data_IF_709269105157
#
_entry.id   IF_709269105157
#
_cell.length_a   1.000
_cell.length_b   1.000
_cell.length_c   1.000
_cell.angle_alpha   90.00
_cell.angle_beta   90.00
_cell.angle_gamma   90.00
#
_symmetry.space_group_name_H-M   'P 1'
#
loop_
_entity.id
_entity.type
_entity.pdbx_description
1 polymer ?
#
# COMPACT_ATOMS: atom_id res chain seq x y z
N UNK A 1 22.20 1.44 -18.49
CA UNK A 1 23.62 1.55 -17.90
C UNK A 1 24.35 0.73 -17.72
N UNK A 2 25.73 0.56 -17.89
CA UNK A 2 26.49 -0.59 -17.60
C UNK A 2 27.06 -0.38 -16.12
N UNK A 3 27.14 -1.82 -15.35
CA UNK A 3 28.11 -1.60 -13.90
C UNK A 3 29.10 -0.74 -13.86
N UNK A 4 29.74 -0.56 -14.57
CA UNK A 4 31.28 0.10 -14.57
C UNK A 4 30.55 1.74 -14.53
N UNK A 5 29.32 2.29 -15.41
CA UNK A 5 28.97 3.82 -14.94
C UNK A 5 28.23 3.95 -13.60
N UNK A 6 27.63 2.57 -13.21
CA UNK A 6 27.00 2.86 -11.87
C UNK A 6 28.21 3.08 -11.24
N UNK A 7 29.18 2.18 -11.10
CA UNK A 7 30.08 2.48 -9.97
C UNK A 7 30.97 3.46 -9.99
N UNK A 8 31.21 4.31 -11.47
CA UNK A 8 32.20 5.95 -11.54
C UNK A 8 30.78 6.13 -10.92
N UNK A 9 29.90 6.44 -11.39
CA UNK A 9 28.73 7.66 -10.80
C UNK A 9 28.76 7.78 -9.24
N UNK A 10 28.86 6.72 -8.74
CA UNK A 10 28.88 6.07 -7.21
C UNK A 10 30.07 6.98 -6.40
N UNK A 11 30.88 6.48 -7.53
CA UNK A 11 32.53 6.79 -6.39
C UNK A 11 32.37 8.11 -6.98
N UNK A 12 32.07 9.07 -8.09
CA UNK A 12 32.36 10.48 -8.42
C UNK A 12 31.54 11.00 -7.14
N UNK A 13 30.19 10.92 -7.36
CA UNK A 13 29.09 11.48 -5.91
C UNK A 13 29.59 10.80 -4.67
N UNK A 14 30.57 10.55 -3.98
CA UNK A 14 30.98 10.28 -2.62
C UNK A 14 32.41 9.86 -2.47
N UNK A 15 32.97 10.26 -3.62
CA UNK A 15 34.61 10.22 -3.04
C UNK A 15 35.17 11.95 -3.23
N UNK A 16 34.38 12.44 -4.48
CA UNK A 16 35.23 13.86 -4.46
C UNK A 16 35.02 14.63 -3.19
N UNK A 17 34.88 14.43 -2.01
CA UNK A 17 35.21 15.50 -1.09
C UNK A 17 36.33 15.57 -0.38
N UNK A 18 37.42 14.93 -1.12
CA UNK A 18 38.54 15.42 -0.98
C UNK A 18 40.11 14.60 -0.24
N UNK A 19 39.49 13.13 -0.92
CA UNK A 19 40.69 11.92 -0.83
C UNK A 19 41.25 11.68 -2.00
N UNK A 20 42.48 12.10 -1.96
CA UNK A 20 43.41 11.84 -2.97
C UNK A 20 44.17 10.14 -3.45
N UNK A 21 43.54 9.32 -2.71
CA UNK A 21 44.12 8.03 -2.86
C UNK A 21 43.23 7.06 -1.98
N UNK A 22 42.34 6.07 -2.71
CA UNK A 22 41.27 4.93 -2.61
C UNK A 22 42.66 3.66 -2.36
N UNK A 23 42.82 3.07 -1.65
CA UNK A 23 43.86 1.69 -1.55
C UNK A 23 42.54 0.92 -1.04
N UNK A 24 41.86 -0.06 -2.86
CA UNK A 24 40.84 -1.27 -2.38
C UNK A 24 41.86 -2.19 -1.67
N UNK A 25 41.50 -2.79 -0.55
CA UNK A 25 42.60 -3.68 0.21
C UNK A 25 42.42 -5.28 -0.55
N UNK A 26 42.66 -6.17 -0.41
CA UNK A 26 42.36 -7.60 -0.57
C UNK A 26 41.33 -7.84 -0.54
N UNK A 27 40.77 -7.72 0.57
CA UNK A 27 39.30 -8.13 1.14
C UNK A 27 38.40 -7.73 0.23
N UNK A 28 37.82 -6.39 -0.31
CA UNK A 28 37.01 -5.93 -1.42
C UNK A 28 37.29 -6.41 -2.63
N UNK A 29 38.57 -6.53 -3.05
CA UNK A 29 39.27 -7.43 -4.09
C UNK A 29 38.51 -8.91 -4.06
N UNK A 30 38.46 -9.55 -3.08
CA UNK A 30 38.05 -11.16 -2.82
C UNK A 30 36.74 -11.07 -2.92
N UNK A 31 35.81 -10.26 -2.51
CA UNK A 31 34.87 -9.91 -2.63
C UNK A 31 34.00 -9.57 -3.42
N UNK A 32 34.21 -8.58 -4.79
CA UNK A 32 34.05 -8.44 -6.03
C UNK A 32 34.59 -9.58 -6.78
N UNK A 33 35.23 -10.11 -6.39
CA UNK A 33 35.49 -11.80 -7.51
C UNK A 33 34.76 -12.95 -6.86
N UNK A 34 34.76 -12.91 -5.74
CA UNK A 34 33.81 -13.97 -5.67
C UNK A 34 31.91 -13.88 -6.03
N UNK A 35 31.57 -12.75 -6.53
CA UNK A 35 30.50 -11.79 -6.70
C UNK A 35 30.73 -12.25 -8.09
N UNK A 36 31.73 -11.73 -8.67
CA UNK A 36 31.79 -11.53 -10.56
C UNK A 36 32.20 -13.25 -10.96
N UNK A 37 32.46 -14.46 -10.31
CA UNK A 37 32.29 -15.88 -10.15
C UNK A 37 30.96 -16.42 -10.39
N UNK A 38 30.28 -16.33 -9.22
CA UNK A 38 28.85 -16.60 -9.25
C UNK A 38 28.17 -16.25 -10.13
N UNK A 39 27.95 -15.17 -10.66
CA UNK A 39 27.30 -14.48 -12.18
C UNK A 39 27.73 -15.40 -13.57
N UNK A 40 28.82 -16.37 -13.26
CA UNK A 40 29.37 -16.72 -14.07
C UNK A 40 28.79 -18.29 -14.33
N UNK A 41 28.80 -18.79 -12.99
CA UNK A 41 28.43 -19.98 -12.90
C UNK A 41 27.03 -20.48 -13.35
N UNK A 42 26.23 -19.53 -13.07
CA UNK A 42 24.88 -19.34 -12.93
C UNK A 42 24.08 -19.68 -14.30
N UNK A 43 25.14 -18.81 -15.79
CA UNK A 43 24.86 -19.26 -17.23
C UNK A 43 25.47 -20.22 -18.04
N UNK A 44 25.88 -21.46 -17.16
CA UNK A 44 26.05 -22.85 -17.33
C UNK A 44 25.37 -23.94 -16.69
N UNK A 45 24.14 -24.22 -16.96
CA UNK A 45 24.08 -25.95 -16.27
C UNK A 45 22.56 -26.03 -16.54
N UNK A 46 21.50 -26.86 -17.15
CA UNK A 46 20.72 -26.74 -17.24
C UNK A 46 20.38 -28.80 -17.70
N UNK A 47 19.53 -29.19 -16.70
CA UNK A 47 18.80 -30.59 -16.46
C UNK A 47 19.38 -31.51 -15.63
N UNK A 48 18.29 -32.31 -15.09
CA UNK A 48 18.48 -33.22 -14.23
C UNK A 48 18.54 -33.03 -12.99
N UNK A 49 17.99 -33.97 -11.95
CA UNK A 49 17.25 -35.01 -11.72
C UNK A 49 16.24 -35.20 -10.54
N UNK A 50 15.40 -36.03 -10.57
CA UNK A 50 14.28 -36.68 -9.57
C UNK A 50 14.74 -37.02 -8.13
N UNK A 51 14.15 -36.64 -7.24
CA UNK A 51 13.46 -37.91 -5.74
C UNK A 51 12.33 -37.56 -5.15
N UNK A 52 12.14 -39.14 -5.18
CA UNK A 52 10.57 -39.31 -4.17
C UNK A 52 10.88 -38.95 -2.91
N UNK A 53 9.91 -39.04 -2.11
CA UNK A 53 9.44 -39.47 -0.77
C UNK A 53 7.97 -39.50 -0.03
N UNK A 54 7.56 -40.75 -0.21
CA UNK A 54 6.31 -40.83 0.55
C UNK A 54 5.86 -40.99 2.14
N UNK A 55 4.96 -40.19 2.34
CA UNK A 55 4.31 -40.56 3.60
C UNK A 55 3.45 -39.58 4.25
N UNK A 56 2.22 -39.71 4.57
CA UNK A 56 1.14 -41.08 4.94
C UNK A 56 -0.43 -40.93 5.91
N UNK A 57 -1.36 -41.29 5.31
CA UNK A 57 -2.43 -41.18 6.07
C UNK A 57 -2.84 -42.53 6.95
N UNK A 58 -3.49 -42.77 7.71
CA UNK A 58 -4.46 -43.48 8.47
C UNK A 58 -5.19 -43.00 9.14
N UNK A 59 -7.15 -43.33 9.06
CA UNK A 59 -7.77 -43.98 10.22
C UNK A 59 -8.12 -42.90 11.16
N UNK A 60 -9.23 -43.16 11.90
CA UNK A 60 -9.98 -44.79 12.26
C UNK A 60 -11.78 -44.15 12.76
N UNK A 61 -12.64 -44.90 13.26
CA UNK A 61 -14.25 -44.30 12.43
C UNK A 61 -15.05 -44.22 13.31
N UNK A 62 -15.93 -44.09 13.16
CA UNK A 62 -17.80 -44.61 13.16
C UNK A 62 -18.04 -45.18 14.78
N UNK A 63 -18.67 -44.28 15.42
CA UNK A 63 -20.32 -45.63 15.48
C UNK A 63 -21.47 -44.74 16.09
N UNK A 64 -22.53 -45.03 16.96
CA UNK A 64 -23.76 -44.28 16.33
C UNK A 64 -25.10 -44.28 17.35
N UNK A 65 -26.29 -43.74 16.52
CA UNK A 65 -27.71 -44.23 17.03
C UNK A 65 -28.62 -43.42 17.63
N UNK A 66 -29.56 -43.17 17.24
CA UNK A 66 -31.22 -43.62 18.14
C UNK A 66 -32.24 -42.79 17.00
N UNK A 67 -33.63 -44.08 16.76
CA UNK A 67 -34.46 -43.50 15.70
C UNK A 67 -35.66 -42.94 17.29
N UNK A 68 -36.98 -42.64 16.39
CA UNK A 68 -37.63 -41.98 16.80
C UNK A 68 -39.14 -41.23 16.51
N UNK A 69 -39.97 -41.88 16.62
CA UNK A 69 -41.33 -41.17 16.41
C UNK A 69 -42.62 -41.22 17.23
N UNK A 70 -43.73 -40.95 16.88
CA UNK A 70 -44.79 -40.30 15.88
C UNK A 70 -45.60 -39.50 16.54
N UNK A 71 -45.98 -38.29 15.89
CA UNK A 71 -47.49 -37.88 16.60
C UNK A 71 -47.90 -36.28 15.97
N UNK A 72 -49.05 -36.08 14.77
CA UNK A 72 -49.93 -34.88 14.63
C UNK A 72 -51.54 -35.08 15.60
N UNK A 73 -52.18 -34.58 15.44
CA UNK A 73 -52.26 -33.62 14.71
C UNK A 73 -53.16 -32.46 15.11
N UNK A 74 -53.84 -31.36 13.83
CA UNK A 74 -54.40 -30.35 14.23
C UNK A 74 -54.76 -29.28 12.99
N UNK A 75 -56.11 -28.81 12.25
CA UNK A 75 -55.73 -28.50 11.15
C UNK A 75 -57.50 -28.09 11.80
N UNK A 76 -57.95 -26.77 10.60
CA UNK A 76 -57.73 -26.62 9.25
C UNK A 76 -58.10 -24.96 8.49
N UNK A 77 -57.87 -24.56 7.63
CA UNK A 77 -59.01 -23.80 6.87
C UNK A 77 -58.06 -22.58 6.58
N UNK A 78 -58.19 -21.96 5.16
CA UNK A 78 -58.60 -22.13 4.00
C UNK A 78 -58.20 -21.83 2.88
N UNK A 79 -58.84 -21.81 1.97
CA UNK A 79 -58.04 -21.80 0.40
C UNK A 79 -59.21 -21.02 -0.39
N UNK A 80 -58.88 -20.39 -1.45
CA UNK A 80 -59.40 -20.25 -3.21
C UNK A 80 -58.76 -19.38 -4.15
N UNK A 81 -59.16 -20.62 -5.17
CA UNK A 81 -58.86 -19.58 -6.68
C UNK A 81 -59.63 -20.54 -7.57
N UNK A 82 -59.87 -20.67 -8.56
CA UNK A 82 -60.34 -19.36 -9.80
C UNK A 82 -61.48 -19.62 -10.63
N UNK A 83 -61.79 -19.01 -11.80
CA UNK A 83 -61.28 -19.78 -13.04
C UNK A 83 -61.68 -18.48 -14.34
N UNK A 84 -61.43 -19.44 -15.82
CA UNK A 84 -61.32 -18.92 -16.85
C UNK A 84 -61.86 -18.18 -17.71
N UNK A 85 -61.37 -18.39 -18.58
CA UNK A 85 -60.46 -17.60 -20.13
C UNK A 85 -61.53 -16.88 -21.23
N UNK A 86 -60.75 -16.72 -22.74
CA UNK A 86 -61.27 -16.53 -23.48
C UNK A 86 -60.10 -16.51 -24.89
N UNK A 87 -59.97 -16.86 -26.11
CA UNK A 87 -59.13 -17.66 -26.68
C UNK A 87 -58.96 -17.00 -28.43
N UNK A 88 -58.42 -17.31 -29.87
CA UNK A 88 -58.42 -17.42 -30.64
C UNK A 88 -57.50 -16.68 -31.30
N UNK A 89 -56.88 -17.32 -32.56
CA UNK A 89 -55.36 -17.02 -33.42
C UNK A 89 -54.77 -17.84 -34.06
N UNK A 90 -54.43 -18.01 -35.56
CA UNK A 90 -53.54 -19.15 -35.83
C UNK A 90 -52.84 -18.46 -36.94
N UNK A 91 -51.41 -19.39 -36.87
CA UNK A 91 -50.67 -20.04 -37.75
C UNK A 91 -50.79 -20.24 -39.06
N UNK A 92 -49.50 -20.23 -40.37
CA UNK A 92 -48.02 -20.59 -40.27
C UNK A 92 -47.32 -19.92 -41.20
N UNK A 93 -46.58 -20.06 -42.14
CA UNK A 93 -44.29 -20.34 -42.16
C UNK A 93 -43.79 -19.80 -42.96
N UNK A 94 -42.64 -20.18 -42.29
CA UNK A 94 -41.21 -19.95 -43.24
C UNK A 94 -40.33 -18.76 -43.67
N UNK A 95 -39.02 -19.43 -43.40
CA UNK A 95 -37.98 -18.80 -42.87
C UNK A 95 -37.00 -19.42 -42.38
N UNK A 96 -36.62 -20.76 -42.40
CA UNK A 96 -34.97 -20.83 -41.43
C UNK A 96 -34.21 -19.96 -41.59
N UNK A 97 -33.47 -19.93 -40.44
CA UNK A 97 -31.49 -19.42 -40.37
C UNK A 97 -30.99 -20.48 -39.46
N UNK A 98 -30.34 -21.56 -39.40
CA UNK A 98 -29.51 -22.14 -38.22
C UNK A 98 -29.12 -21.12 -36.88
N UNK A 99 -29.24 -21.30 -35.96
CA UNK A 99 -28.71 -20.81 -34.71
C UNK A 99 -27.75 -21.93 -34.36
N UNK A 100 -26.81 -22.31 -34.77
CA UNK A 100 -25.69 -23.37 -34.42
C UNK A 100 -24.84 -22.69 -32.65
N UNK A 101 -25.51 -23.21 -31.62
CA UNK A 101 -24.82 -23.16 -30.43
C UNK A 101 -23.81 -24.40 -30.29
N UNK A 102 -22.84 -23.67 -29.96
CA UNK A 102 -21.64 -24.75 -29.51
C UNK A 102 -21.93 -24.96 -28.34
N UNK A 103 -22.73 -26.13 -28.16
CA UNK A 103 -22.06 -26.78 -26.31
C UNK A 103 -20.81 -26.65 -25.86
N UNK A 104 -20.50 -26.09 -24.77
CA UNK A 104 -19.47 -25.48 -24.44
C UNK A 104 -19.56 -26.28 -22.74
N UNK A 105 -20.23 -27.18 -22.31
CA UNK A 105 -19.88 -27.78 -21.06
C UNK A 105 -18.83 -26.95 -19.66
N UNK A 106 -19.36 -26.33 -19.45
CA UNK A 106 -19.06 -25.14 -18.09
C UNK A 106 -18.37 -26.21 -17.20
N UNK A 107 -17.26 -27.35 -17.53
CA UNK A 107 -16.34 -28.60 -16.51
C UNK A 107 -15.60 -27.43 -15.72
N UNK A 108 -15.37 -28.06 -14.23
CA UNK A 108 -14.16 -27.18 -13.47
C UNK A 108 -12.60 -26.97 -14.16
N UNK A 109 -12.37 -27.62 -14.97
CA UNK A 109 -11.02 -28.12 -16.36
C UNK A 109 -10.95 -26.55 -17.01
N UNK A 110 -12.22 -25.86 -17.62
CA UNK A 110 -12.47 -24.86 -18.50
C UNK A 110 -12.27 -23.79 -17.37
N UNK A 111 -12.48 -23.76 -16.44
CA UNK A 111 -13.15 -22.64 -15.82
C UNK A 111 -11.11 -22.46 -15.11
N UNK A 112 -10.76 -23.23 -14.87
CA UNK A 112 -8.91 -23.67 -14.39
C UNK A 112 -8.34 -23.54 -15.67
N UNK A 113 -8.90 -23.63 -16.87
CA UNK A 113 -8.17 -23.25 -18.16
C UNK A 113 -8.00 -21.65 -18.21
N UNK A 114 -9.02 -20.89 -18.09
CA UNK A 114 -9.79 -19.25 -18.03
C UNK A 114 -8.79 -18.37 -16.46
N UNK A 115 -8.74 -19.63 -15.63
CA UNK A 115 -7.82 -18.89 -14.05
C UNK A 115 -6.15 -19.25 -14.23
N UNK A 116 -6.03 -19.38 -15.53
CA UNK A 116 -4.35 -19.98 -15.62
C UNK A 116 -4.06 -19.48 -17.18
N UNK A 117 -4.54 -18.11 -17.50
CA UNK A 117 -4.10 -16.94 -18.85
C UNK A 117 -3.54 -15.77 -17.50
N UNK A 118 -2.50 -16.13 -17.39
CA UNK A 118 -1.43 -14.70 -16.88
C UNK A 118 -2.04 -13.69 -17.53
N UNK A 119 -2.56 -12.78 -16.91
CA UNK A 119 -2.92 -11.21 -17.34
C UNK A 119 -1.35 -10.81 -17.57
N UNK A 120 -1.35 -10.79 -18.33
CA UNK A 120 0.44 -9.90 -19.52
C UNK A 120 0.80 -9.71 -18.08
N UNK A 121 2.01 -10.05 -18.03
CA UNK A 121 2.82 -9.19 -16.36
C UNK A 121 3.00 -8.02 -16.49
N UNK A 122 2.30 -6.89 -15.85
CA UNK A 122 2.36 -5.63 -16.05
C UNK A 122 3.63 -4.57 -16.80
N UNK A 123 4.24 -4.46 -17.82
CA UNK A 123 5.36 -3.67 -18.20
C UNK A 123 6.27 -3.37 -17.33
N UNK A 124 7.59 -4.09 -17.11
CA UNK A 124 8.35 -3.81 -16.19
C UNK A 124 8.48 -2.42 -16.47
N UNK A 125 8.35 -1.32 -15.23
CA UNK A 125 8.75 -0.43 -15.81
C UNK A 125 10.00 0.01 -15.98
N UNK A 126 10.52 0.14 -17.26
CA UNK A 126 12.34 0.81 -17.66
C UNK A 126 12.69 1.90 -16.71
N UNK A 127 13.67 1.44 -15.67
CA UNK A 127 14.21 2.71 -14.84
C UNK A 127 14.64 4.10 -15.32
N UNK A 128 14.92 3.92 -16.56
CA UNK A 128 15.59 5.21 -17.00
C UNK A 128 14.99 6.09 -17.63
N UNK A 129 13.59 6.45 -17.49
CA UNK A 129 12.99 7.11 -17.21
C UNK A 129 11.71 8.02 -15.78
N UNK A 130 12.08 7.55 -15.30
CA UNK A 130 11.52 8.16 -13.69
C UNK A 130 11.13 9.70 -13.85
N UNK A 131 10.03 10.84 -14.07
CA UNK A 131 10.14 12.01 -14.03
C UNK A 131 10.38 12.79 -12.33
N UNK A 132 11.24 14.04 -12.66
CA UNK A 132 11.74 14.28 -11.27
C UNK A 132 11.40 15.79 -11.45
N UNK A 133 10.32 16.01 -10.41
CA UNK A 133 9.54 17.09 -9.93
C UNK A 133 10.51 18.34 -9.58
N UNK A 134 10.94 19.57 -10.09
CA UNK A 134 11.57 20.54 -9.79
C UNK A 134 11.08 22.02 -10.02
N UNK A 135 10.48 22.67 -9.05
CA UNK A 135 9.69 23.73 -9.39
C UNK A 135 10.59 24.88 -9.28
N UNK A 136 11.76 25.17 -8.89
CA UNK A 136 12.70 25.86 -9.49
C UNK A 136 13.01 27.45 -8.41
N UNK A 137 12.68 27.20 -7.21
CA UNK A 137 12.20 28.71 -6.92
C UNK A 137 13.55 28.90 -5.85
N UNK A 138 13.86 30.04 -5.54
CA UNK A 138 15.71 30.17 -4.81
C UNK A 138 15.62 30.51 -3.38
N UNK A 139 14.21 30.28 -2.87
CA UNK A 139 14.03 30.56 -1.45
C UNK A 139 13.13 29.15 -0.75
N UNK A 140 12.86 29.14 0.15
CA UNK A 140 11.93 27.49 0.49
C UNK A 140 10.85 28.59 0.38
N UNK A 141 10.06 29.57 1.00
CA UNK A 141 8.89 29.89 0.88
C UNK A 141 8.45 29.89 -0.89
N UNK A 142 9.55 30.45 -1.93
CA UNK A 142 8.79 30.58 -3.09
C UNK A 142 8.68 28.98 -3.97
N UNK A 143 9.56 27.98 -2.99
CA UNK A 143 9.80 26.73 -3.67
C UNK A 143 8.36 26.19 -3.13
N UNK A 144 7.74 26.50 -1.78
CA UNK A 144 6.81 26.04 -1.94
C UNK A 144 5.75 26.30 -2.54
N UNK A 145 5.38 28.05 -3.05
CA UNK A 145 4.35 28.78 -3.58
C UNK A 145 4.81 27.79 -4.92
N UNK A 146 5.58 27.62 -5.81
CA UNK A 146 5.97 27.49 -6.92
C UNK A 146 5.81 25.36 -7.32
N UNK A 147 5.55 25.04 -6.01
CA UNK A 147 5.38 23.53 -5.70
C UNK A 147 3.65 23.42 -6.21
N UNK A 148 2.93 24.72 -5.02
CA UNK A 148 1.56 24.55 -5.08
C UNK A 148 0.80 24.98 -6.40
N UNK A 149 1.87 25.59 -6.91
CA UNK A 149 1.22 26.40 -8.40
C UNK A 149 1.41 25.37 -9.68
N UNK A 150 2.72 24.52 -9.68
CA UNK A 150 2.76 23.58 -10.81
C UNK A 150 2.99 22.49 -10.79
N UNK A 151 2.72 21.59 -9.30
CA UNK A 151 2.38 20.55 -9.64
C UNK A 151 0.71 19.93 -10.10
N UNK A 152 -0.04 21.19 -9.74
CA UNK A 152 -1.12 20.38 -10.22
C UNK A 152 -1.35 20.55 -12.19
N UNK A 153 -0.72 20.99 -12.34
CA UNK A 153 -0.28 20.95 -14.13
C UNK A 153 1.03 20.13 -14.19
N UNK A 154 1.61 19.09 -13.60
CA UNK A 154 3.13 19.06 -13.86
C UNK A 154 2.50 17.46 -14.82
N UNK A 155 2.32 17.64 -15.82
CA UNK A 155 2.16 16.39 -17.01
C UNK A 155 2.46 15.11 -16.77
N UNK A 156 3.61 14.87 -16.03
CA UNK A 156 3.75 13.21 -16.00
C UNK A 156 3.16 12.62 -14.95
N UNK A 157 2.79 13.60 -13.49
CA UNK A 157 1.92 13.14 -12.67
C UNK A 157 0.29 12.94 -13.26
N UNK A 158 -0.15 14.04 -13.67
CA UNK A 158 -1.23 14.05 -14.14
C UNK A 158 -1.72 13.00 -15.69
N UNK A 159 -0.75 12.47 -15.75
CA UNK A 159 -0.68 10.92 -16.94
C UNK A 159 -1.35 9.56 -16.39
N UNK A 160 -1.12 9.75 -15.17
CA UNK A 160 -1.01 8.56 -14.29
C UNK A 160 -2.48 8.22 -14.04
N UNK A 161 -3.37 9.12 -14.78
CA UNK A 161 -4.69 8.96 -14.09
C UNK A 161 -5.46 9.88 -13.03
N UNK A 162 -6.33 10.91 -12.83
CA UNK A 162 -6.41 11.48 -12.04
C UNK A 162 -7.31 12.23 -11.96
N UNK A 163 -8.54 11.15 -10.81
CA UNK A 163 -10.17 11.81 -11.45
C UNK A 163 -10.83 13.08 -11.96
N UNK A 164 -9.92 13.71 -10.85
CA UNK A 164 -10.54 15.25 -10.82
C UNK A 164 -8.88 16.59 -10.67
N UNK A 165 -7.98 15.94 -11.05
CA UNK A 165 -6.83 16.86 -11.34
C UNK A 165 -6.56 17.25 -10.48
N UNK A 166 -7.41 17.66 -9.08
CA UNK A 166 -7.04 18.34 -7.74
C UNK A 166 -5.85 17.37 -6.91
N UNK A 167 -4.45 17.75 -7.06
CA UNK A 167 -4.02 17.36 -6.00
C UNK A 167 -4.33 17.54 -4.52
N UNK A 168 -3.93 16.28 -3.52
CA UNK A 168 -4.07 16.92 -2.04
C UNK A 168 -2.59 16.94 -1.57
N UNK A 169 -2.17 18.37 -1.26
CA UNK A 169 -0.96 18.75 -0.72
C UNK A 169 -0.82 18.12 0.42
N UNK A 170 0.33 18.03 1.06
CA UNK A 170 0.43 18.14 2.49
C UNK A 170 0.15 19.45 3.29
N UNK A 171 -0.26 19.20 4.89
CA UNK A 171 -0.18 20.64 5.56
C UNK A 171 0.19 20.90 7.20
N UNK A 172 -0.18 21.85 7.77
CA UNK A 172 0.37 21.84 8.57
C UNK A 172 1.90 22.38 9.21
N UNK A 173 2.45 22.63 10.26
CA UNK A 173 3.77 23.24 10.28
C UNK A 173 4.90 22.87 9.39
N UNK A 174 5.21 23.70 8.34
CA UNK A 174 6.00 23.64 7.13
C UNK A 174 7.44 23.78 7.94
N UNK A 175 8.08 23.87 9.47
CA UNK A 175 8.89 23.52 10.28
C UNK A 175 8.57 22.55 11.58
N UNK A 176 7.95 21.78 10.73
CA UNK A 176 7.30 20.40 12.05
C UNK A 176 8.56 19.28 12.34
N UNK A 177 8.81 18.93 13.91
CA UNK A 177 9.92 17.96 14.00
C UNK A 177 9.03 16.45 13.74
N UNK A 178 7.80 16.68 13.82
CA UNK A 178 7.29 15.43 13.14
C UNK A 178 6.70 15.41 11.45
N UNK A 179 6.53 14.59 10.48
CA UNK A 179 6.05 14.36 9.36
C UNK A 179 5.26 13.11 9.60
N UNK A 180 3.48 12.77 9.09
CA UNK A 180 3.11 11.89 8.73
C UNK A 180 3.06 11.45 7.20
N UNK A 181 3.30 10.52 7.16
CA UNK A 181 3.15 10.35 5.31
C UNK A 181 2.23 8.76 5.54
N UNK A 182 0.78 9.39 4.30
CA UNK A 182 0.33 8.83 4.13
C UNK A 182 0.12 7.51 3.03
N UNK A 183 -0.30 6.92 2.44
CA UNK A 183 -0.38 6.00 0.92
C UNK A 183 -1.34 7.30 -0.03
N UNK A 184 -2.30 7.68 -0.38
CA UNK A 184 -2.61 8.39 -1.26
C UNK A 184 -4.35 8.93 -0.66
N UNK A 185 -4.61 9.57 -1.38
CA UNK A 185 -5.68 10.35 -0.74
C UNK A 185 -7.01 9.75 -1.10
N UNK A 186 -7.98 9.56 -0.30
CA UNK A 186 -9.26 9.45 -0.30
C UNK A 186 -10.12 10.69 -1.21
N UNK A 187 -11.84 10.05 -1.24
CA UNK A 187 -12.62 10.96 -1.77
C UNK A 187 -12.79 11.98 -1.33
N UNK A 188 -13.03 12.16 0.36
CA UNK A 188 -12.98 13.74 1.28
C UNK A 188 -11.89 14.31 0.77
N UNK A 189 -10.59 13.77 1.13
CA UNK A 189 -9.50 14.00 0.94
C UNK A 189 -9.41 14.71 -0.58
N UNK A 190 -9.84 14.24 -1.43
CA UNK A 190 -9.49 14.99 -2.90
C UNK A 190 -10.60 16.41 -2.77
N UNK A 191 -11.88 15.86 -2.45
CA UNK A 191 -12.72 17.22 -1.96
C UNK A 191 -12.71 18.39 -1.28
N UNK A 192 -11.69 17.65 -0.07
CA UNK A 192 -11.66 19.01 0.45
C UNK A 192 -10.62 20.34 0.11
N UNK A 193 -9.55 18.72 -0.52
CA UNK A 193 -8.03 19.73 -0.81
C UNK A 193 -6.77 19.17 0.57
N UNK A 194 -7.43 18.55 1.28
CA UNK A 194 -6.47 18.30 3.03
C UNK A 194 -6.03 16.78 2.68
N UNK A 195 -5.65 16.61 3.42
CA UNK A 195 -4.78 15.05 3.59
C UNK A 195 -5.67 14.33 4.76
N UNK A 196 -5.86 13.38 4.81
CA UNK A 196 -6.95 12.71 6.18
C UNK A 196 -7.81 13.76 6.55
N UNK A 197 -8.88 13.77 5.11
CA UNK A 197 -9.81 14.64 5.51
C UNK A 197 -11.16 14.13 6.17
N UNK A 198 -11.39 12.84 5.88
CA UNK A 198 -12.29 11.67 6.53
C UNK A 198 -12.34 10.92 7.56
N UNK A 199 -12.93 10.22 8.07
CA UNK A 199 -12.79 9.02 9.30
C UNK A 199 -11.45 8.80 9.96
N UNK A 200 -10.47 8.52 8.85
CA UNK A 200 -9.52 8.24 8.82
C UNK A 200 -8.73 9.31 9.56
N UNK A 201 -8.79 10.20 8.83
CA UNK A 201 -8.28 11.67 9.52
C UNK A 201 -9.01 12.07 11.07
N UNK A 202 -9.65 11.98 11.06
CA UNK A 202 -10.72 12.01 12.82
C UNK A 202 -9.84 10.79 13.89
N UNK A 203 -9.44 10.21 13.36
CA UNK A 203 -8.75 8.83 13.69
C UNK A 203 -7.38 9.32 14.14
N UNK A 204 -6.65 9.87 13.30
CA UNK A 204 -5.33 10.25 13.22
C UNK A 204 -5.40 11.77 14.19
N UNK A 205 -6.61 12.99 13.94
CA UNK A 205 -7.19 13.27 15.15
C UNK A 205 -7.01 13.68 16.69
N UNK A 206 -7.29 12.39 16.66
CA UNK A 206 -7.67 11.04 18.32
C UNK A 206 -5.91 11.15 18.41
N UNK A 207 -5.28 10.34 17.76
CA UNK A 207 -4.11 10.06 18.15
C UNK A 207 -3.45 11.45 18.22
N UNK A 208 -3.09 12.44 17.28
CA UNK A 208 -2.34 13.67 17.63
C UNK A 208 -3.10 14.41 18.92
N UNK A 209 -4.28 14.35 19.33
CA UNK A 209 -4.94 14.75 20.71
C UNK A 209 -4.16 13.69 21.64
N UNK A 210 -3.98 12.74 21.80
CA UNK A 210 -3.50 12.01 22.68
C UNK A 210 -2.06 12.03 22.85
N UNK A 211 -1.47 12.55 22.26
CA UNK A 211 0.29 13.45 22.25
C UNK A 211 0.26 14.22 22.66
N UNK A 212 -0.66 14.70 22.61
CA UNK A 212 -0.58 16.49 23.35
C UNK A 212 -0.43 17.44 21.91
N UNK A 213 -1.06 17.11 20.62
CA UNK A 213 -0.15 17.67 19.50
C UNK A 213 -1.55 18.06 18.68
N UNK A 214 -1.82 18.93 17.96
CA UNK A 214 -2.86 19.09 17.01
C UNK A 214 -2.57 19.16 15.36
N UNK A 215 -3.16 19.06 14.56
CA UNK A 215 -2.53 19.21 13.08
C UNK A 215 -1.67 20.73 12.44
N UNK A 216 -1.95 21.64 13.76
CA UNK A 216 -0.79 22.90 13.49
C UNK A 216 0.62 22.57 14.14
N UNK A 217 0.60 21.50 14.80
CA UNK A 217 2.05 21.26 15.50
C UNK A 217 2.78 20.68 14.85
N UNK A 218 2.07 19.70 13.41
CA UNK A 218 3.04 18.36 13.19
C UNK A 218 2.91 18.92 10.98
N UNK A 219 3.43 18.29 10.64
CA UNK A 219 3.24 18.02 9.21
C UNK A 219 2.87 16.86 8.60
N UNK A 220 1.62 16.68 7.26
CA UNK A 220 0.87 15.91 7.44
C UNK A 220 0.68 15.74 5.81
N UNK A 221 1.00 14.61 4.99
CA UNK A 221 1.34 14.76 3.50
C UNK A 221 0.83 12.98 2.64
N UNK A 222 0.71 13.12 1.80
CA UNK A 222 1.01 11.58 1.10
C UNK A 222 1.76 11.15 0.28
N UNK A 223 2.45 9.88 0.23
CA UNK A 223 3.50 9.46 -0.63
C UNK A 223 2.73 9.66 -2.08
N UNK A 224 1.54 9.77 -2.43
CA UNK A 224 0.98 9.75 -3.89
C UNK A 224 0.22 11.33 -3.97
N UNK A 225 0.51 11.82 -4.42
CA UNK A 225 -0.38 13.81 -4.06
C UNK A 225 -1.60 13.68 -4.80
N UNK A 226 -2.39 12.91 -5.44
CA UNK A 226 -3.83 12.67 -6.19
C UNK A 226 -4.40 11.23 -6.27
N UNK A 227 -5.59 11.17 -6.02
CA UNK A 227 -6.36 9.95 -5.81
C UNK A 227 -6.16 8.87 -6.77
N UNK A 228 -5.48 7.78 -6.13
CA UNK A 228 -5.65 6.91 -7.55
C UNK A 228 -7.07 6.45 -8.65
N UNK A 229 -6.57 6.86 -9.73
CA UNK A 229 -8.13 6.74 -10.58
C UNK A 229 -8.35 4.95 -10.89
N UNK A 230 -9.59 5.07 -10.77
CA UNK A 230 -9.93 3.58 -11.70
C UNK A 230 -11.57 3.71 -12.12
N UNK A 231 -12.05 2.56 -12.98
CA UNK A 231 -13.01 2.64 -13.53
C UNK A 231 -14.63 2.58 -13.04
N UNK A 232 -15.56 3.48 -13.26
CA UNK A 232 -16.13 3.92 -12.28
C UNK A 232 -16.65 4.22 -11.69
N UNK A 233 -15.34 4.63 -11.03
CA UNK A 233 -15.04 5.20 -9.50
C UNK A 233 -15.57 6.42 -8.89
N UNK A 234 -16.11 6.06 -7.71
CA UNK A 234 -17.40 7.03 -6.70
C UNK A 234 -16.45 7.34 -5.79
N UNK A 235 -17.38 7.03 -4.52
CA UNK A 235 -16.14 7.14 -3.15
C UNK A 235 -14.54 5.98 -2.89
N UNK A 236 -15.06 4.94 -3.80
CA UNK A 236 -13.70 4.15 -3.54
C UNK A 236 -12.88 4.06 -3.81
N UNK A 237 -11.38 4.10 -2.96
CA UNK A 237 -10.14 4.31 -3.75
C UNK A 237 -8.65 3.20 -3.97
N UNK A 238 -8.50 3.01 -4.57
CA UNK A 238 -7.55 1.85 -4.78
C UNK A 238 -5.85 2.28 -4.22
N UNK A 239 -4.79 1.18 -3.29
CA UNK A 239 -3.67 1.54 -3.38
C UNK A 239 -2.95 1.90 -4.80
N UNK A 240 -2.01 2.88 -4.35
CA UNK A 240 -1.41 3.37 -5.30
C UNK A 240 -0.33 2.19 -5.98
N UNK A 241 0.07 2.37 -7.21
CA UNK A 241 0.82 1.49 -8.07
C UNK A 241 2.67 1.90 -8.13
N UNK A 242 3.34 1.35 -7.78
CA UNK A 242 4.77 1.21 -7.62
C UNK A 242 4.76 2.79 -9.06
N UNK A 243 4.74 2.75 -10.14
CA UNK A 243 4.48 4.09 -11.14
C UNK A 243 4.48 5.23 -10.48
N UNK A 244 3.33 4.83 -9.86
CA UNK A 244 2.60 6.04 -8.97
C UNK A 244 3.20 6.78 -7.61
N UNK A 245 3.89 6.03 -7.05
CA UNK A 245 4.52 5.83 -5.99
C UNK A 245 5.96 6.70 -6.56
N UNK A 246 6.84 6.30 -7.38
CA UNK A 246 7.98 6.63 -7.86
C UNK A 246 7.87 7.77 -8.39
N UNK A 247 7.17 8.31 -8.89
CA UNK A 247 6.39 9.40 -9.51
C UNK A 247 6.56 10.67 -8.96
N UNK A 248 5.57 10.30 -7.72
CA UNK A 248 5.82 10.80 -6.26
C UNK A 248 6.62 11.69 -5.42
N UNK A 249 7.67 10.53 -5.63
CA UNK A 249 8.56 10.61 -4.64
C UNK A 249 9.45 11.77 -4.47
N UNK A 250 9.64 12.54 -5.98
CA UNK A 250 10.43 13.58 -6.21
C UNK A 250 9.73 14.83 -5.21
N UNK A 251 8.36 15.31 -5.22
CA UNK A 251 7.40 15.59 -4.59
C UNK A 251 7.56 15.43 -2.90
N UNK A 252 7.82 14.54 -2.51
CA UNK A 252 7.63 13.84 -0.53
C UNK A 252 9.18 14.34 -0.42
N UNK A 253 10.18 14.15 -1.43
CA UNK A 253 11.55 14.22 -1.13
C UNK A 253 11.63 16.08 -0.76
N UNK A 254 11.42 16.69 -2.28
CA UNK A 254 11.05 18.09 -1.73
C UNK A 254 10.46 19.06 -0.24
N UNK A 255 9.06 17.72 -0.31
CA UNK A 255 8.30 18.64 1.40
C UNK A 255 9.52 18.34 1.99
N UNK A 256 9.94 16.92 2.29
CA UNK A 256 10.65 16.80 3.60
C UNK A 256 12.39 17.52 3.56
N UNK A 257 12.61 17.40 2.56
CA UNK A 257 13.65 18.64 2.77
C UNK A 257 13.37 20.18 2.84
N UNK A 258 12.66 20.60 2.58
CA UNK A 258 11.57 21.89 3.27
C UNK A 258 11.55 21.84 4.75
N UNK A 259 10.47 20.63 5.08
CA UNK A 259 10.37 20.66 6.42
C UNK A 259 11.65 20.49 6.88
N UNK A 260 12.51 19.46 6.37
CA UNK A 260 13.54 18.88 7.83
C UNK A 260 12.93 18.37 9.05
N UNK A 261 12.21 17.72 9.01
CA UNK A 261 11.93 16.64 10.53
C UNK A 261 12.81 16.07 11.38
N UNK A 262 12.69 16.23 12.50
CA UNK A 262 13.42 15.26 13.25
C UNK A 262 13.08 13.66 13.23
N UNK A 263 12.05 13.29 12.96
CA UNK A 263 11.51 12.11 12.58
C UNK A 263 9.78 12.25 11.67
N UNK A 264 10.17 10.75 10.14
CA UNK A 264 9.13 10.69 9.79
C UNK A 264 7.73 9.38 10.31
N UNK A 265 7.02 9.51 10.44
CA UNK A 265 5.89 8.29 10.25
C UNK A 265 5.31 7.66 9.01
N UNK A 266 5.68 7.00 8.71
CA UNK A 266 5.19 6.22 7.95
C UNK A 266 3.79 5.40 8.33
N UNK A 267 2.23 5.77 7.33
CA UNK A 267 0.97 5.20 8.06
C UNK A 267 1.19 4.50 7.26
N UNK A 268 1.11 3.10 7.44
CA UNK A 268 0.81 1.40 6.64
C UNK A 268 1.95 1.43 5.81
N UNK A 269 1.63 -0.05 5.59
CA UNK A 269 2.77 -0.39 4.70
C UNK A 269 3.22 -0.45 3.11
N UNK A 270 2.26 0.72 2.43
CA UNK A 270 2.75 1.26 1.63
C UNK A 270 3.63 2.58 1.54
N UNK A 271 3.15 3.39 2.54
CA UNK A 271 4.13 4.52 2.79
C UNK A 271 5.40 3.72 3.54
N UNK A 272 5.43 2.83 4.04
CA UNK A 272 6.51 2.18 4.60
C UNK A 272 7.15 2.16 3.27
N UNK A 273 6.56 1.32 2.25
CA UNK A 273 7.60 0.97 1.29
C UNK A 273 8.06 1.89 0.36
N UNK A 274 7.05 2.73 0.04
CA UNK A 274 7.76 4.27 -0.81
C UNK A 274 8.94 4.87 -0.48
N UNK A 275 8.77 4.82 1.01
CA UNK A 275 10.07 5.72 1.95
C UNK A 275 11.14 4.63 1.48
N UNK A 276 10.88 3.91 2.70
CA UNK A 276 12.05 2.51 2.64
C UNK A 276 13.14 2.11 1.92
N UNK A 277 12.03 1.86 0.36
CA UNK A 277 12.28 0.94 -0.86
C UNK A 277 12.93 -0.43 -0.28
N UNK A 278 12.74 -1.09 0.85
CA UNK A 278 13.35 -2.55 1.12
C UNK A 278 11.79 -3.48 0.55
N UNK A 279 11.18 -3.08 -0.81
CA UNK A 279 10.63 -4.03 -1.36
C UNK A 279 9.67 -4.62 -0.80
N UNK A 280 8.86 -5.82 -1.35
CA UNK A 280 7.45 -5.99 -1.18
C UNK A 280 7.23 -6.42 0.62
N UNK A 281 8.06 -6.21 1.24
CA UNK A 281 7.70 -7.03 3.03
C UNK A 281 6.43 -7.29 3.38
N UNK A 282 5.99 -7.42 4.94
CA UNK A 282 4.95 -7.37 5.47
C UNK A 282 4.90 -6.31 6.31
N UNK A 283 3.94 -5.52 6.89
CA UNK A 283 3.78 -4.62 7.37
C UNK A 283 5.02 -5.04 9.31
N UNK A 284 4.58 -6.27 9.63
CA UNK A 284 5.41 -6.34 10.85
C UNK A 284 6.51 -6.05 10.90
N UNK A 285 7.52 -6.59 9.70
CA UNK A 285 9.06 -6.57 9.48
C UNK A 285 9.19 -5.25 9.68
N UNK A 286 8.54 -3.85 8.89
CA UNK A 286 8.90 -3.27 8.68
C UNK A 286 9.11 -2.32 9.88
N UNK A 287 7.62 -3.01 10.93
CA UNK A 287 7.90 -1.99 11.76
C UNK A 287 8.97 -2.74 12.91
N UNK A 288 9.25 -4.17 13.08
CA UNK A 288 10.60 -4.43 13.57
C UNK A 288 11.73 -3.86 13.44
N UNK A 289 12.19 -3.46 11.77
CA UNK A 289 13.41 -2.92 11.38
C UNK A 289 13.16 -1.32 10.96
N UNK A 290 13.00 -0.49 12.01
CA UNK A 290 12.77 0.65 11.60
C UNK A 290 14.50 1.34 10.90
N UNK A 291 13.72 1.80 9.96
CA UNK A 291 15.08 2.57 8.45
C UNK A 291 14.65 4.31 8.64
N UNK A 292 15.85 4.59 8.02
CA UNK A 292 15.67 6.02 7.47
C UNK A 292 15.36 6.09 6.13
N UNK A 293 14.87 7.65 6.05
CA UNK A 293 14.93 8.54 4.70
C UNK A 293 15.50 9.35 4.51
N UNK A 294 16.91 9.72 3.73
CA UNK A 294 17.20 10.82 3.43
C UNK A 294 18.33 11.02 4.14
N UNK A 295 18.39 10.18 5.89
CA UNK A 295 18.95 10.17 6.97
C UNK A 295 18.12 10.57 7.92
N UNK A 296 17.07 10.62 7.97
CA UNK A 296 15.59 11.10 8.88
C UNK A 296 15.15 9.65 9.25
N UNK A 297 15.23 9.70 10.42
CA UNK A 297 14.69 8.27 10.88
C UNK A 297 12.98 8.05 10.57
N UNK A 298 12.28 6.73 10.46
CA UNK A 298 11.70 6.49 9.55
C UNK A 298 10.56 5.08 10.65
N UNK A 299 9.99 5.66 11.41
CA UNK A 299 8.59 5.26 12.11
C UNK A 299 7.96 4.53 11.28
N UNK A 300 7.45 3.28 11.50
CA UNK A 300 6.83 2.38 10.30
C UNK A 300 5.33 1.96 11.78
N UNK A 301 3.93 2.42 10.60
CA UNK A 301 2.81 2.09 12.15
C UNK A 301 1.75 1.68 11.45
N UNK A 302 0.78 1.51 11.91
CA UNK A 302 -0.38 1.13 11.19
C UNK A 302 -1.42 2.27 10.60
N UNK A 303 -2.13 1.87 9.82
CA UNK A 303 -2.56 3.40 8.84
C UNK A 303 -3.70 3.55 9.58
N UNK A 304 -4.58 4.61 9.71
CA UNK A 304 -5.36 5.28 10.61
C UNK A 304 -6.58 4.55 10.50
N UNK A 305 -6.70 3.87 9.27
CA UNK A 305 -7.88 3.18 8.47
C UNK A 305 -8.33 1.81 8.91
N UNK A 306 -7.17 1.12 9.31
CA UNK A 306 -6.86 0.07 10.45
C UNK A 306 -7.44 0.06 11.48
N UNK A 307 -7.18 1.31 12.06
CA UNK A 307 -7.99 1.10 13.62
C UNK A 307 -9.58 1.65 13.51
N UNK A 308 -9.99 2.12 12.54
CA UNK A 308 -11.29 2.32 12.33
C UNK A 308 -12.17 0.79 12.46
N UNK A 309 -11.43 -0.45 11.83
CA UNK A 309 -12.01 -1.49 11.78
C UNK A 309 -11.16 -2.43 12.66
N UNK A 310 -10.40 -2.21 13.27
CA UNK A 310 -10.04 -3.37 14.47
C UNK A 310 -10.67 -2.73 16.06
N UNK A 311 -11.08 -3.96 16.89
CA UNK A 311 -11.53 -3.42 18.30
C UNK A 311 -10.25 -4.02 19.16
N UNK A 312 -9.73 -4.35 18.71
CA UNK A 312 -8.19 -4.79 19.31
C UNK A 312 -7.46 -3.69 20.20
N UNK A 313 -7.34 -3.98 21.61
CA UNK A 313 -6.60 -3.13 22.54
C UNK A 313 -5.11 -3.40 22.16
N UNK A 314 -4.50 -4.54 22.11
CA UNK A 314 -3.26 -4.52 21.85
C UNK A 314 -2.60 -4.31 20.62
N UNK A 315 -3.56 -4.08 19.45
CA UNK A 315 -3.25 -3.31 18.15
C UNK A 315 -3.15 -2.00 18.30
N UNK A 316 -4.24 -1.45 19.14
CA UNK A 316 -4.37 0.23 19.67
C UNK A 316 -2.72 0.05 20.19
N UNK A 317 -2.44 -0.20 21.29
CA UNK A 317 -1.19 -0.91 22.55
C UNK A 317 -0.28 -0.44 21.50
N UNK A 318 0.11 -1.70 20.64
CA UNK A 318 1.81 -1.43 19.33
C UNK A 318 1.51 0.19 18.51
N UNK A 319 0.41 0.33 18.00
CA UNK A 319 0.79 1.90 17.68
C UNK A 319 0.80 2.60 18.61
N UNK A 320 0.11 2.68 19.90
CA UNK A 320 0.78 3.81 20.48
C UNK A 320 1.97 3.82 21.37
N UNK A 321 2.52 2.49 21.04
CA UNK A 321 3.83 2.36 21.68
C UNK A 321 4.80 3.30 20.22
N UNK A 322 4.20 3.10 19.02
CA UNK A 322 5.15 3.74 18.13
C UNK A 322 5.03 5.21 18.24
N UNK A 323 4.07 5.73 18.37
CA UNK A 323 4.00 7.23 19.11
C UNK A 323 4.85 7.40 20.10
N UNK A 324 4.95 6.60 21.02
CA UNK A 324 5.28 6.78 22.24
C UNK A 324 7.14 7.43 21.78
N UNK A 325 7.67 6.53 20.70
CA UNK A 325 8.86 6.04 20.32
C UNK A 325 8.89 7.73 19.46
N UNK A 326 8.47 8.13 18.68
CA UNK A 326 7.71 9.14 17.97
C UNK A 326 7.68 10.22 18.77
N UNK A 327 7.24 10.94 20.03
CA UNK A 327 7.60 11.81 20.63
C UNK A 327 8.95 12.29 21.51
N UNK A 328 9.44 10.38 21.69
CA UNK A 328 10.95 10.34 22.67
C UNK A 328 11.84 11.15 21.49
N UNK A 329 11.73 10.91 20.22
CA UNK A 329 12.42 11.34 18.86
C UNK A 329 12.38 12.44 18.79
N UNK A 330 11.47 13.23 19.02
CA UNK A 330 10.60 14.55 18.36
C UNK A 330 10.93 15.50 20.23
N UNK A 331 11.58 14.85 21.23
CA UNK A 331 12.01 15.32 22.48
C UNK A 331 10.88 15.90 23.05
N UNK A 332 9.59 15.55 23.14
CA UNK A 332 8.46 15.84 23.46
C UNK A 332 7.62 15.33 24.84
N UNK A 333 7.51 16.69 25.90
CA UNK A 333 7.08 15.67 26.96
C UNK A 333 6.12 14.60 26.93
N UNK A 334 6.50 13.34 27.84
CA UNK A 334 5.51 12.29 27.70
C UNK A 334 5.27 12.15 28.77
N UNK A 335 3.58 12.18 29.70
CA UNK A 335 3.44 12.21 31.10
C UNK A 335 3.30 10.60 31.65
N UNK A 336 2.84 9.91 32.47
CA UNK A 336 2.76 9.11 33.06
C UNK A 336 0.87 8.35 32.09
N UNK A 337 0.43 9.05 32.55
CA UNK A 337 -0.95 8.86 31.83
C UNK A 337 -0.72 8.28 30.42
N UNK A 338 -0.02 9.01 29.56
CA UNK A 338 0.55 8.91 27.73
C UNK A 338 0.88 7.30 28.10
N UNK A 339 1.84 6.82 29.07
CA UNK A 339 2.91 5.93 28.82
C UNK A 339 1.70 4.69 29.48
N UNK A 340 1.05 4.97 30.19
CA UNK A 340 -0.09 3.74 30.48
C UNK A 340 -1.52 3.88 29.81
N UNK A 341 -1.66 4.67 28.27
CA UNK A 341 -2.35 4.21 28.02
C UNK A 341 -2.44 2.82 27.37
N UNK A 342 -3.91 2.22 26.92
CA UNK A 342 -3.89 0.79 26.38
C UNK A 342 -3.77 -0.13 27.30
N UNK A 343 -2.76 0.15 28.43
CA UNK A 343 -2.58 -0.91 29.25
C UNK A 343 -3.64 -0.90 30.33
N UNK A 344 -3.88 -2.33 31.32
CA UNK A 344 -4.76 -2.42 32.04
C UNK A 344 -4.36 -1.45 33.23
N UNK A 345 -5.58 -0.75 33.65
CA UNK A 345 -4.88 0.28 34.89
C UNK A 345 -4.37 -0.95 35.89
N UNK A 346 -3.46 -0.59 36.50
CA UNK A 346 -2.60 -0.81 37.67
C UNK A 346 -3.51 -1.41 39.18
N UNK A 347 -4.16 -1.93 39.61
CA UNK A 347 -4.52 -2.62 40.66
C UNK A 347 -3.90 -2.10 41.60
N UNK A 348 -3.79 -0.75 42.58
CA UNK A 348 -3.48 -0.17 43.45
C UNK A 348 -3.66 -1.00 44.41
#
# INVERSE_FOLDING_TARGET
MTLRQLITAWLQNHILGGCTKLAVDDEARALLRGWMLAERGEKRGGTAAQGEAQAGAPGTPVAPGARGTFGAPGAPGSAATPPPPAAGGAVPPDGAIAAQAPDDELTPAGLRRLAMQDPESPPEVEEEDIPFFRPGGSSAEETWELTERLLPVWKPLQQLGTLRRKPVFGIGNRRADIVFVGDAPGYVDEQKGEPFGGEAGEKLDGILRAMGLSRSDVYITYLVKFRPAMPRQTINTRPPSTREILYSLSVVDLELRLVQPKVIVALGVIAARGLLQRGKLPLAEYREQPGSYRGIPVIVTHHPSYLLRTADLGERRHLWEDMLRVMQMAQLPISDKQRGYFLPARRG
#
